data_IF_971249918279
#
_entry.id   IF_971249918279
#
_cell.length_a   1.000
_cell.length_b   1.000
_cell.length_c   1.000
_cell.angle_alpha   90.00
_cell.angle_beta   90.00
_cell.angle_gamma   90.00
#
_symmetry.space_group_name_H-M   'P 1'
#
loop_
_entity.id
_entity.type
_entity.pdbx_description
1 polymer ?
#
# COMPACT_ATOMS: atom_id res chain seq x y z
N UNK A 1 4.75 11.30 -5.00
CA UNK A 1 4.11 10.18 -5.86
C UNK A 1 2.66 9.48 -5.03
N UNK A 2 1.48 9.37 -5.54
CA UNK A 2 0.54 8.82 -4.44
C UNK A 2 0.49 7.13 -5.52
N UNK A 3 -0.08 6.22 -4.04
CA UNK A 3 0.17 5.11 -4.45
C UNK A 3 -1.01 4.37 -4.12
N UNK A 4 -1.80 3.81 -4.41
CA UNK A 4 -2.68 2.55 -3.71
C UNK A 4 -2.58 0.98 -4.25
N UNK A 5 -2.27 0.13 -3.01
CA UNK A 5 -1.39 -0.78 -2.95
C UNK A 5 -2.68 -1.86 -2.76
N UNK A 6 -3.54 -3.01 -3.38
CA UNK A 6 -4.30 -3.85 -2.77
C UNK A 6 -3.26 -5.51 -2.31
N UNK A 7 -4.14 -5.98 -1.55
CA UNK A 7 -3.40 -7.27 -1.13
C UNK A 7 -4.35 -8.29 -0.26
N UNK A 8 -4.19 -9.33 -0.94
CA UNK A 8 -4.92 -9.95 0.28
C UNK A 8 -4.47 -10.99 1.57
N UNK A 9 -5.39 -10.66 2.09
CA UNK A 9 -5.32 -10.79 4.08
C UNK A 9 -5.85 -9.15 4.57
N UNK A 10 -6.18 -9.81 5.74
CA UNK A 10 -6.42 -8.21 6.62
C UNK A 10 -5.14 -7.87 7.44
N UNK A 11 -4.37 -6.91 6.80
CA UNK A 11 -2.93 -6.54 7.46
C UNK A 11 -2.97 -5.38 8.60
N UNK A 12 -2.32 -5.90 9.86
CA UNK A 12 -2.33 -5.40 10.61
C UNK A 12 -2.30 -3.61 10.94
N UNK A 13 -3.28 -2.73 11.21
CA UNK A 13 -3.10 -1.16 11.15
C UNK A 13 -1.51 -1.11 11.91
N UNK A 14 -1.26 -1.52 12.91
CA UNK A 14 0.42 -1.34 13.02
C UNK A 14 1.28 -1.53 12.27
N UNK A 15 1.38 -2.00 11.08
CA UNK A 15 2.43 -2.51 10.35
C UNK A 15 2.48 -1.47 9.60
N UNK A 16 1.55 0.13 9.07
CA UNK A 16 1.93 1.28 9.02
C UNK A 16 3.06 2.17 8.89
N UNK A 17 3.54 2.15 10.06
CA UNK A 17 4.98 3.26 10.58
C UNK A 17 5.99 2.27 9.71
N UNK A 18 5.78 0.93 9.17
CA UNK A 18 7.15 -0.20 8.65
C UNK A 18 6.60 0.18 7.47
N UNK A 19 5.45 0.05 7.18
CA UNK A 19 5.13 0.43 5.39
C UNK A 19 5.22 2.07 5.19
N UNK A 20 6.23 2.73 5.38
CA UNK A 20 6.76 4.16 4.76
C UNK A 20 5.35 4.99 5.69
N UNK A 21 4.29 4.91 6.55
CA UNK A 21 2.84 5.57 6.74
C UNK A 21 2.12 5.05 5.90
N UNK A 22 2.32 4.24 4.96
CA UNK A 22 0.84 4.10 3.81
C UNK A 22 -0.43 4.15 5.04
N UNK A 23 -1.42 4.68 4.80
CA UNK A 23 -2.34 4.50 5.70
C UNK A 23 -3.31 2.59 5.06
N UNK A 24 -3.56 2.06 6.08
CA UNK A 24 -4.03 0.77 6.13
C UNK A 24 -5.43 0.81 6.28
N UNK A 25 -6.15 0.02 5.27
CA UNK A 25 -7.59 0.03 5.51
C UNK A 25 -7.94 -1.63 5.35
N UNK A 26 -8.72 -2.16 5.89
CA UNK A 26 -9.20 -3.45 5.64
C UNK A 26 -10.19 -3.16 4.82
N UNK A 27 -10.56 -3.87 3.78
CA UNK A 27 -11.92 -3.54 2.38
C UNK A 27 -12.61 -5.43 2.79
N UNK A 28 -13.82 -5.26 2.22
CA UNK A 28 -14.46 -6.29 1.93
C UNK A 28 -13.69 -7.45 1.39
N UNK A 29 -14.50 -8.85 1.29
CA UNK A 29 -13.76 -9.65 0.94
C UNK A 29 -12.19 -10.55 1.39
N UNK A 30 -11.86 -9.58 2.49
CA UNK A 30 -10.37 -10.03 3.74
C UNK A 30 -9.58 -9.35 2.81
N UNK A 31 -9.31 -8.33 2.46
CA UNK A 31 -8.22 -7.59 1.46
C UNK A 31 -7.98 -6.38 2.18
N UNK A 32 -6.33 -5.77 1.82
CA UNK A 32 -6.14 -4.26 2.42
C UNK A 32 -5.44 -3.38 1.57
N UNK A 33 -6.07 -2.45 1.55
CA UNK A 33 -5.23 -1.27 0.91
C UNK A 33 -4.27 -0.40 1.77
N UNK A 34 -3.34 -0.44 1.30
CA UNK A 34 -2.40 0.58 1.49
C UNK A 34 -1.88 1.93 0.93
N UNK A 35 -2.62 2.90 1.21
CA UNK A 35 -2.28 4.31 0.03
C UNK A 35 -2.06 5.62 1.07
N UNK A 36 -1.08 5.82 0.29
CA UNK A 36 -0.65 7.48 0.42
C UNK A 36 0.57 7.89 0.04
N UNK A 37 1.39 8.75 0.14
CA UNK A 37 2.25 9.37 -0.59
C UNK A 37 3.75 9.02 -0.11
N UNK A 38 4.46 8.77 -0.99
CA UNK A 38 5.87 8.03 -1.17
C UNK A 38 6.64 9.14 -2.07
N UNK A 39 8.11 9.16 -1.58
CA UNK A 39 8.78 10.33 -2.28
C UNK A 39 9.23 10.03 -3.49
N UNK A 40 9.56 8.81 -3.82
CA UNK A 40 9.88 8.37 -5.05
C UNK A 40 9.81 6.79 -5.07
N UNK A 41 9.76 6.14 -6.60
CA UNK A 41 9.86 4.75 -7.14
C UNK A 41 10.77 3.75 -6.27
N UNK A 42 12.08 4.20 -5.72
CA UNK A 42 12.63 3.37 -4.54
C UNK A 42 12.09 2.51 -3.55
N UNK A 43 11.19 3.69 -2.75
CA UNK A 43 10.60 3.59 -1.32
C UNK A 43 9.28 2.86 -1.67
N UNK A 44 8.38 2.71 -3.22
CA UNK A 44 7.60 1.82 -3.61
C UNK A 44 8.02 0.47 -3.77
N UNK A 45 9.15 0.32 -4.14
CA UNK A 45 9.91 -0.93 -4.40
C UNK A 45 10.21 -1.17 -2.98
N UNK A 46 10.82 -0.97 -2.38
CA UNK A 46 10.85 -1.14 -0.73
C UNK A 46 9.57 -1.64 -0.12
N UNK A 47 8.22 -0.74 -0.10
CA UNK A 47 6.95 -1.20 0.45
C UNK A 47 6.62 -2.60 -0.20
N UNK A 48 6.85 -3.27 -1.43
CA UNK A 48 6.77 -3.93 -2.45
C UNK A 48 7.32 -5.13 -1.89
N UNK A 49 8.71 -4.81 -1.72
CA UNK A 49 9.89 -6.23 -1.08
C UNK A 49 9.08 -6.42 0.41
N UNK A 50 8.81 -5.45 1.22
CA UNK A 50 8.38 -5.65 2.38
C UNK A 50 6.55 -6.60 2.43
N UNK A 51 6.23 -6.74 1.87
CA UNK A 51 4.80 -7.20 1.04
C UNK A 51 5.01 -8.32 0.81
N UNK A 52 6.08 -8.61 0.03
CA UNK A 52 6.37 -9.94 -0.48
C UNK A 52 7.08 -11.09 0.50
N UNK A 53 7.74 -10.39 1.45
CA UNK A 53 8.34 -11.06 2.68
C UNK A 53 7.19 -11.51 3.46
N UNK A 54 6.30 -11.01 3.44
CA UNK A 54 5.05 -11.21 4.57
C UNK A 54 4.17 -12.17 3.65
N UNK A 55 4.51 -12.90 2.59
CA UNK A 55 3.99 -13.75 1.57
C UNK A 55 2.52 -13.20 1.15
N UNK A 56 2.30 -12.13 1.35
CA UNK A 56 1.06 -11.54 0.79
C UNK A 56 0.53 -11.56 -0.65
N UNK A 57 -0.71 -11.47 -0.90
CA UNK A 57 -0.73 -11.78 -2.89
C UNK A 57 -0.53 -10.01 -3.08
N UNK A 58 -0.16 -9.59 -4.02
CA UNK A 58 -0.23 -8.46 -4.51
C UNK A 58 -1.25 -8.95 -5.50
N UNK A 59 -2.57 -7.41 -5.36
CA UNK A 59 -3.84 -7.97 -5.78
C UNK A 59 -4.03 -6.82 -6.90
N UNK A 60 -3.25 -5.65 -6.54
CA UNK A 60 -3.19 -4.23 -7.64
C UNK A 60 -2.48 -3.40 -6.93
N UNK A 61 -1.69 -2.49 -7.87
CA UNK A 61 -0.82 -1.38 -7.38
C UNK A 61 -1.34 -0.48 -8.45
N UNK A 62 -1.76 0.71 -8.25
CA UNK A 62 -2.16 2.14 -8.63
C UNK A 62 -1.06 3.01 -8.74
N UNK A 63 -0.23 3.87 -9.40
CA UNK A 63 0.67 4.85 -8.90
C UNK A 63 0.07 6.44 -9.49
N UNK A 64 0.14 7.46 -8.44
CA UNK A 64 -0.35 8.60 -9.21
C UNK A 64 0.07 10.03 -9.19
N UNK A 65 0.69 10.75 -9.78
CA UNK A 65 1.53 12.15 -9.37
C UNK A 65 0.58 12.69 -8.19
N UNK A 66 -0.79 13.00 -8.52
CA UNK A 66 -1.94 12.95 -7.85
C UNK A 66 -2.31 12.52 -6.94
N UNK A 67 -3.84 12.72 -6.17
CA UNK A 67 -4.24 12.72 -5.22
C UNK A 67 -5.51 12.31 -5.67
N UNK A 68 -6.24 10.88 -5.93
CA UNK A 68 -7.21 10.98 -6.76
C UNK A 68 -8.43 11.61 -6.78
N UNK A 69 -8.41 11.61 -4.99
CA UNK A 69 -9.88 12.99 -4.62
C UNK A 69 -9.44 14.42 -4.70
N UNK A 70 -8.49 14.81 -5.06
CA UNK A 70 -7.64 16.35 -5.44
C UNK A 70 -8.48 16.77 -6.88
N UNK A 71 -9.59 16.67 -7.74
CA UNK A 71 -10.18 17.29 -8.70
C UNK A 71 -11.55 18.17 -8.22
#
# INVERSE_FOLDING_TARGET
MYVSIRVQGHLDPSWQEWLENLHIVHEEAGTSQLSGTLPDQAALYGVLLKIDGLHLRLLSLQCSEKRPDEG
#
